data_IF_095455175092
#
_entry.id   IF_095455175092
#
_cell.length_a   1.000
_cell.length_b   1.000
_cell.length_c   1.000
_cell.angle_alpha   90.00
_cell.angle_beta   90.00
_cell.angle_gamma   90.00
#
_symmetry.space_group_name_H-M   'P 1'
#
loop_
_entity.id
_entity.type
_entity.pdbx_description
1 polymer ?
#
# COMPACT_ATOMS: atom_id res chain seq x y z
N UNK A 1 -33.41 12.46 -3.33
CA UNK A 1 -32.72 13.46 -2.91
C UNK A 1 -31.94 13.93 -2.08
N UNK A 2 -31.98 13.17 -1.48
CA UNK A 2 -31.13 13.03 0.08
C UNK A 2 -30.73 11.66 -0.57
N UNK A 3 -31.32 10.87 -0.99
CA UNK A 3 -30.76 9.57 -1.27
C UNK A 3 -29.46 9.24 -2.29
N UNK A 4 -29.04 10.80 -2.59
CA UNK A 4 -27.85 10.46 -2.86
C UNK A 4 -26.68 10.93 -2.20
N UNK A 5 -27.10 11.17 -0.69
CA UNK A 5 -26.40 10.86 0.35
C UNK A 5 -25.78 9.65 1.02
N UNK A 6 -26.47 8.58 0.21
CA UNK A 6 -26.62 7.19 1.32
C UNK A 6 -25.23 6.31 0.41
N UNK A 7 -25.14 7.34 -0.70
CA UNK A 7 -24.22 6.34 -1.55
C UNK A 7 -22.75 6.96 -1.39
N UNK A 8 -22.38 8.02 -0.86
CA UNK A 8 -21.14 8.43 -0.20
C UNK A 8 -21.04 7.32 1.04
N UNK A 9 -19.75 6.83 0.92
CA UNK A 9 -19.33 5.82 1.74
C UNK A 9 -19.21 6.62 2.97
N UNK A 10 -19.71 5.79 4.19
CA UNK A 10 -19.36 6.33 5.07
C UNK A 10 -17.50 6.49 5.62
N UNK A 11 -17.31 5.54 5.28
CA UNK A 11 -15.50 5.64 5.69
C UNK A 11 -14.65 6.85 4.90
N UNK A 12 -15.26 7.12 3.23
CA UNK A 12 -14.31 8.04 3.01
C UNK A 12 -15.19 9.27 3.36
N UNK A 13 -16.39 9.64 4.04
CA UNK A 13 -16.45 10.78 4.74
C UNK A 13 -15.32 10.55 6.01
N UNK A 14 -15.47 9.66 6.82
CA UNK A 14 -14.44 9.94 8.05
C UNK A 14 -13.38 9.37 8.08
N UNK A 15 -12.47 8.82 7.02
CA UNK A 15 -11.20 8.74 6.91
C UNK A 15 -10.93 8.88 5.26
N UNK A 16 -10.81 10.14 5.07
CA UNK A 16 -10.06 10.53 3.83
C UNK A 16 -8.87 9.64 3.31
N UNK A 17 -8.34 9.41 4.39
CA UNK A 17 -7.14 8.28 3.57
C UNK A 17 -7.48 6.83 2.93
N UNK A 18 -8.56 6.38 3.81
CA UNK A 18 -9.09 5.08 3.35
C UNK A 18 -9.56 5.24 1.63
N UNK A 19 -10.14 6.14 1.31
CA UNK A 19 -10.14 6.63 -0.30
C UNK A 19 -8.91 6.08 -1.11
N UNK A 20 -8.09 6.88 -0.26
CA UNK A 20 -6.51 6.83 -1.23
C UNK A 20 -6.02 5.88 -1.12
N UNK A 21 -6.20 4.56 -0.12
CA UNK A 21 -5.21 3.03 0.12
C UNK A 21 -5.40 2.49 -1.25
N UNK A 22 -4.89 2.22 -1.93
CA UNK A 22 -5.03 0.99 -3.55
C UNK A 22 -4.76 -0.19 -2.88
N UNK A 23 -4.04 -0.32 -1.61
CA UNK A 23 -3.99 -2.19 -1.38
C UNK A 23 -4.88 -1.75 0.38
N UNK A 24 -5.81 -2.06 0.68
CA UNK A 24 -6.74 -2.08 1.48
C UNK A 24 -5.96 -3.56 2.40
N UNK A 25 -5.66 -4.67 1.49
CA UNK A 25 -5.56 -6.17 2.68
C UNK A 25 -4.07 -6.51 1.62
N UNK A 26 -3.49 -7.40 2.12
CA UNK A 26 -2.00 -8.01 1.39
C UNK A 26 -2.79 -8.64 0.34
N UNK A 27 -3.71 -9.19 0.16
CA UNK A 27 -4.50 -9.78 -0.83
C UNK A 27 -4.49 -9.11 -2.17
N UNK A 28 -4.58 -7.50 -1.58
CA UNK A 28 -4.46 -6.79 -2.87
C UNK A 28 -3.48 -6.36 -3.63
N UNK A 29 -2.10 -6.73 -3.18
CA UNK A 29 -1.06 -6.35 -3.78
C UNK A 29 -0.74 -7.28 -4.78
N UNK A 30 -0.01 -6.83 -5.22
CA UNK A 30 0.63 -7.31 -6.62
C UNK A 30 1.22 -8.70 -6.66
N UNK A 31 0.84 -10.04 -7.54
CA UNK A 31 1.38 -11.09 -7.13
C UNK A 31 3.01 -11.31 -7.24
N UNK A 32 4.02 -10.13 -7.87
CA UNK A 32 5.13 -9.98 -7.56
C UNK A 32 5.73 -9.95 -6.35
N UNK A 33 4.87 -9.44 -5.51
CA UNK A 33 5.16 -8.89 -4.27
C UNK A 33 4.94 -9.77 -3.11
N UNK A 34 3.47 -10.23 -3.37
CA UNK A 34 2.90 -11.30 -2.66
C UNK A 34 3.70 -12.47 -2.77
N UNK A 35 4.11 -13.09 -3.98
CA UNK A 35 4.83 -14.42 -3.95
C UNK A 35 6.39 -14.65 -3.48
N UNK A 36 6.81 -13.34 -3.26
CA UNK A 36 8.12 -13.05 -3.23
C UNK A 36 8.31 -12.52 -1.38
N UNK A 37 7.21 -11.95 -0.79
CA UNK A 37 7.13 -11.49 0.66
C UNK A 37 6.73 -12.01 1.45
N UNK A 38 7.64 -12.59 2.66
CA UNK A 38 6.22 -13.00 3.66
C UNK A 38 5.16 -12.23 4.15
N UNK A 39 4.48 -12.81 5.45
CA UNK A 39 3.34 -11.75 5.46
C UNK A 39 3.69 -11.01 5.87
N UNK A 40 4.79 -11.13 7.27
CA UNK A 40 5.62 -9.77 7.80
C UNK A 40 5.37 -8.51 6.77
N UNK A 41 6.28 -8.95 5.96
CA UNK A 41 7.00 -7.72 4.93
C UNK A 41 5.90 -7.66 4.22
N UNK A 42 4.57 -8.62 3.52
CA UNK A 42 3.85 -7.41 2.91
C UNK A 42 3.15 -6.23 3.88
N UNK A 43 2.88 -6.73 4.98
CA UNK A 43 2.50 -5.43 5.60
C UNK A 43 2.92 -4.55 5.67
N UNK A 44 4.44 -4.58 5.86
CA UNK A 44 4.95 -3.54 5.73
C UNK A 44 5.32 -2.62 4.41
N UNK A 45 5.31 -3.05 3.10
CA UNK A 45 5.30 -2.99 2.19
C UNK A 45 3.53 -2.30 1.95
N UNK A 46 2.90 -2.63 2.38
CA UNK A 46 1.66 -2.31 1.95
C UNK A 46 1.15 -1.12 2.55
N UNK A 47 1.64 -0.78 3.80
CA UNK A 47 1.66 0.07 4.91
C UNK A 47 2.15 1.48 4.35
N UNK A 48 3.82 1.07 4.27
CA UNK A 48 4.38 2.50 3.27
C UNK A 48 4.07 2.41 1.82
N UNK A 49 3.42 1.49 1.05
CA UNK A 49 3.02 2.35 -0.10
C UNK A 49 1.57 2.94 -0.08
N UNK A 50 0.89 2.15 0.82
CA UNK A 50 -0.98 3.12 1.16
C UNK A 50 -0.25 4.52 1.57
N UNK A 51 0.41 4.65 2.72
CA UNK A 51 0.77 6.17 3.29
C UNK A 51 1.29 6.81 1.96
N UNK A 52 2.86 6.25 1.28
CA UNK A 52 2.79 7.09 0.31
C UNK A 52 2.67 7.80 -1.01
N UNK A 53 1.42 6.73 -1.08
CA UNK A 53 0.35 7.00 -2.11
C UNK A 53 -0.56 8.30 -1.71
N UNK A 54 -1.01 8.52 -0.61
CA UNK A 54 -1.56 9.61 -0.15
C UNK A 54 -0.97 11.22 -0.20
N UNK A 55 0.41 10.91 0.38
CA UNK A 55 1.37 11.73 0.39
C UNK A 55 1.37 12.29 -0.89
N UNK A 56 2.09 11.32 -1.48
CA UNK A 56 1.97 11.84 -3.27
C UNK A 56 0.70 12.17 -4.55
N UNK A 57 -0.02 12.46 -3.94
CA UNK A 57 -1.24 12.77 -4.33
C UNK A 57 -1.55 13.42 -5.29
N UNK A 58 -0.22 14.53 -5.91
CA UNK A 58 -0.45 15.62 -6.69
C UNK A 58 0.58 14.98 -7.56
N UNK A 59 1.05 13.88 -7.13
CA UNK A 59 2.54 13.58 -7.92
C UNK A 59 2.01 13.48 -9.34
N UNK A 60 2.40 13.17 -10.37
CA UNK A 60 1.55 12.02 -11.56
C UNK A 60 2.28 10.91 -11.83
N UNK A 61 3.39 10.83 -10.81
CA UNK A 61 4.13 9.61 -10.66
C UNK A 61 4.09 8.85 -9.73
N UNK A 62 3.15 9.54 -8.93
CA UNK A 62 2.71 8.38 -7.25
C UNK A 62 3.07 7.49 -7.12
N UNK A 63 2.45 6.31 -8.09
CA UNK A 63 2.87 4.73 -8.37
C UNK A 63 4.28 4.42 -8.05
N UNK A 64 4.75 5.47 -8.56
CA UNK A 64 6.65 4.71 -9.08
C UNK A 64 7.47 5.16 -7.89
N UNK A 65 6.70 6.42 -7.29
CA UNK A 65 7.34 7.11 -5.63
C UNK A 65 7.05 6.32 -4.93
N UNK A 66 5.28 6.14 -4.71
CA UNK A 66 5.06 4.68 -3.83
C UNK A 66 6.13 3.69 -3.62
N UNK A 67 5.96 2.99 -4.63
CA UNK A 67 6.47 1.48 -5.19
C UNK A 67 7.66 1.61 -4.24
N UNK A 68 8.81 2.81 -4.92
CA UNK A 68 10.57 2.64 -4.24
C UNK A 68 10.16 2.92 -2.78
N UNK A 69 9.50 4.05 -2.18
CA UNK A 69 9.39 3.86 -0.49
C UNK A 69 9.03 2.63 0.08
N UNK A 70 8.14 1.63 -0.55
CA UNK A 70 7.80 0.56 -0.11
C UNK A 70 8.90 -0.57 -0.13
N UNK A 71 9.52 -0.22 -0.66
CA UNK A 71 10.66 -0.88 -1.11
C UNK A 71 11.69 -0.78 -0.21
N UNK A 72 12.15 0.38 -0.12
CA UNK A 72 13.00 0.57 1.14
C UNK A 72 12.57 0.49 2.42
N UNK A 73 11.11 0.55 2.69
CA UNK A 73 10.43 0.11 4.00
C UNK A 73 10.89 -1.41 4.19
N UNK A 74 10.28 -2.16 2.83
CA UNK A 74 11.27 -3.62 3.29
C UNK A 74 12.63 -3.87 3.64
N UNK A 75 13.33 -3.11 2.94
CA UNK A 75 14.59 -3.49 3.16
C UNK A 75 15.17 -3.03 4.18
N UNK A 76 14.60 -2.21 4.96
CA UNK A 76 15.31 -2.38 6.08
C UNK A 76 15.20 -3.36 7.63
N UNK A 77 14.65 -4.49 7.11
CA UNK A 77 13.89 -5.37 8.19
C UNK A 77 14.02 -6.42 7.28
N UNK A 78 14.63 -6.31 5.98
CA UNK A 78 14.32 -7.20 5.10
C UNK A 78 15.99 -7.49 3.73
N UNK A 79 15.84 -8.83 3.56
CA UNK A 79 17.38 -8.57 2.55
C UNK A 79 16.93 -10.04 2.14
N UNK A 80 16.98 -9.89 0.56
CA UNK A 80 16.60 -10.63 -0.76
C UNK A 80 17.57 -11.69 -0.63
N UNK A 81 17.07 -12.95 -0.82
CA UNK A 81 17.97 -14.11 -1.07
C UNK A 81 17.32 -15.15 -1.88
N UNK A 82 17.65 -14.97 -3.09
CA UNK A 82 17.32 -15.90 -4.48
C UNK A 82 15.78 -14.95 -4.89
N UNK A 83 15.13 -15.92 -4.86
CA UNK A 83 13.80 -15.45 -5.19
C UNK A 83 12.69 -14.52 -4.49
N UNK A 84 13.21 -15.00 -2.53
CA UNK A 84 12.23 -14.46 -1.68
C UNK A 84 13.30 -13.27 -0.65
N UNK A 85 12.46 -13.33 0.20
CA UNK A 85 12.83 -12.04 0.96
C UNK A 85 13.00 -12.66 2.45
N UNK A 86 14.33 -12.45 3.38
CA UNK A 86 14.02 -12.78 4.61
C UNK A 86 14.64 -12.02 5.84
N UNK A 87 14.09 -11.82 6.62
CA UNK A 87 14.58 -10.92 7.69
C UNK A 87 16.30 -10.97 7.91
N UNK A 88 16.69 -10.21 8.27
CA UNK A 88 17.60 -9.76 8.30
C UNK A 88 18.58 -9.85 9.35
#
# INVERSE_FOLDING_TARGET
>A
MWASLSIVPTDFVRNPHAAAMPYPTNSDLPLGVRNHLPPHAQDIFRAAFNRAYADHAMDPRRDEAARRIAWAAVKRLYVRDGMYWVPR
#
